data_IF_620294746717
#
_entry.id   IF_620294746717
#
_cell.length_a   1.000
_cell.length_b   1.000
_cell.length_c   1.000
_cell.angle_alpha   90.00
_cell.angle_beta   90.00
_cell.angle_gamma   90.00
#
_symmetry.space_group_name_H-M   'P 1'
#
loop_
_entity.id
_entity.type
_entity.pdbx_description
1 polymer ?
#
# COMPACT_ATOMS: atom_id res chain seq x y z
N UNK A 1 -4.56 -3.43 9.08
CA UNK A 1 -3.47 -4.76 9.16
C UNK A 1 -3.35 -5.21 8.12
N UNK A 2 -1.60 -5.06 7.94
CA UNK A 2 -0.82 -5.14 6.61
C UNK A 2 -0.80 -6.56 6.82
N UNK A 3 -1.10 -7.36 5.84
CA UNK A 3 -1.33 -9.09 5.66
C UNK A 3 0.32 -9.95 5.94
N UNK A 4 -0.20 -11.51 6.19
CA UNK A 4 1.00 -12.27 7.74
C UNK A 4 2.50 -12.19 7.24
N UNK A 5 2.77 -11.37 6.03
CA UNK A 5 4.32 -11.57 5.22
C UNK A 5 5.41 -10.62 6.10
N UNK A 6 4.52 -9.41 6.66
CA UNK A 6 5.71 -8.21 6.91
C UNK A 6 6.55 -8.72 8.60
N UNK A 7 7.94 -9.31 8.14
CA UNK A 7 8.42 -9.34 9.44
C UNK A 7 9.11 -7.36 9.56
N UNK A 8 9.10 -6.71 10.73
CA UNK A 8 9.57 -5.03 10.47
C UNK A 8 10.97 -5.51 10.39
N UNK A 9 11.39 -5.16 8.63
CA UNK A 9 12.26 -5.29 8.17
C UNK A 9 12.94 -4.06 8.48
N UNK A 10 13.01 -2.64 8.90
CA UNK A 10 12.77 -1.15 9.10
C UNK A 10 11.59 -0.84 9.65
N UNK A 11 11.68 -0.54 11.32
CA UNK A 11 11.29 0.11 11.89
C UNK A 11 10.95 2.02 11.60
N UNK A 12 11.44 2.71 10.95
CA UNK A 12 11.96 3.86 11.09
C UNK A 12 10.55 4.14 9.47
N UNK A 13 10.76 2.90 8.30
CA UNK A 13 9.50 3.26 7.68
C UNK A 13 7.87 2.62 8.77
N UNK A 14 8.36 2.01 9.37
CA UNK A 14 6.99 1.03 9.70
C UNK A 14 6.29 1.99 10.93
N UNK A 15 6.81 2.95 11.68
CA UNK A 15 6.55 3.75 12.33
C UNK A 15 5.38 5.32 11.52
N UNK A 16 6.49 5.27 10.43
CA UNK A 16 5.87 6.45 9.83
C UNK A 16 4.29 5.66 8.35
N UNK A 17 4.47 4.62 8.03
CA UNK A 17 3.37 4.03 7.95
C UNK A 17 2.26 4.18 9.02
N UNK A 18 2.34 3.66 10.14
CA UNK A 18 1.55 3.57 11.28
C UNK A 18 1.20 4.87 11.76
N UNK A 19 1.83 6.41 11.63
CA UNK A 19 1.79 7.39 11.83
C UNK A 19 0.61 8.28 10.80
N UNK A 20 0.89 7.57 9.63
CA UNK A 20 0.36 8.36 8.11
C UNK A 20 -1.30 7.81 7.78
N UNK A 21 -0.97 6.41 8.29
CA UNK A 21 -2.99 5.65 8.72
C UNK A 21 -3.23 6.26 9.91
N UNK A 22 -3.13 6.93 10.77
CA UNK A 22 -3.71 7.74 12.13
C UNK A 22 -4.13 8.56 11.27
N UNK A 23 -3.41 9.64 10.78
CA UNK A 23 -3.51 10.89 10.21
C UNK A 23 -4.95 10.82 9.11
N UNK A 24 -4.78 10.06 8.23
CA UNK A 24 -5.78 9.31 7.32
C UNK A 24 -7.36 8.92 8.20
N UNK A 25 -7.16 8.74 9.13
CA UNK A 25 -8.37 8.04 9.89
C UNK A 25 -8.96 9.29 10.64
N UNK A 26 -8.13 9.86 10.80
CA UNK A 26 -8.71 11.06 11.81
C UNK A 26 -9.09 12.43 11.27
N UNK A 27 -8.42 12.79 9.64
CA UNK A 27 -8.34 13.56 9.14
C UNK A 27 -9.68 13.74 8.51
N UNK A 28 -10.58 15.09 8.25
CA UNK A 28 -12.13 14.89 7.30
C UNK A 28 -11.07 15.61 5.94
N UNK A 29 -10.96 14.34 4.94
CA UNK A 29 -10.50 14.95 3.44
C UNK A 29 -11.35 15.42 2.38
N UNK A 30 -11.21 16.83 2.32
CA UNK A 30 -11.88 17.40 1.85
C UNK A 30 -11.15 17.87 -0.08
N UNK A 31 -10.08 17.05 -0.25
CA UNK A 31 -9.36 17.57 -1.59
C UNK A 31 -9.81 16.80 -2.78
N UNK A 32 -10.95 16.95 -3.83
CA UNK A 32 -11.55 16.53 -4.74
C UNK A 32 -10.88 15.20 -5.37
N UNK A 33 -9.41 15.14 -5.63
CA UNK A 33 -8.54 14.54 -6.35
C UNK A 33 -8.40 13.27 -5.61
N UNK A 34 -8.12 13.40 -3.93
CA UNK A 34 -7.61 12.09 -3.62
C UNK A 34 -9.04 11.14 -3.29
N UNK A 35 -8.65 10.14 -3.01
CA UNK A 35 -9.21 8.75 -2.86
C UNK A 35 -8.45 7.78 -1.59
N UNK A 36 -9.24 6.67 -1.46
CA UNK A 36 -8.59 5.77 -0.57
C UNK A 36 -8.71 4.12 -1.66
N UNK A 37 -7.63 3.27 -1.98
CA UNK A 37 -7.80 2.28 -2.23
C UNK A 37 -8.76 1.13 -1.56
N UNK A 38 -9.02 0.45 -2.22
CA UNK A 38 -9.78 -0.96 -1.96
C UNK A 38 -8.51 -2.03 -1.37
N UNK A 39 -8.91 -2.50 -0.15
CA UNK A 39 -7.60 -3.56 0.29
C UNK A 39 -7.57 -4.76 -0.87
N UNK A 40 -8.29 -5.02 -1.87
CA UNK A 40 -8.37 -5.55 -2.91
C UNK A 40 -6.43 -5.00 -3.74
N UNK A 41 -6.95 -3.81 -4.30
CA UNK A 41 -6.11 -2.90 -4.82
C UNK A 41 -4.69 -2.45 -4.21
N UNK A 42 -4.54 -2.67 -2.43
CA UNK A 42 -3.15 -3.02 -2.00
C UNK A 42 -2.57 -3.68 -1.88
N UNK A 43 -3.45 -5.37 -2.10
CA UNK A 43 -2.88 -6.61 -1.65
C UNK A 43 -2.54 -6.71 -3.18
N UNK A 44 -2.87 -6.71 -4.15
CA UNK A 44 -2.25 -6.86 -5.54
C UNK A 44 -0.92 -5.81 -5.71
N UNK A 45 -0.74 -5.08 -4.99
CA UNK A 45 0.19 -4.01 -5.44
C UNK A 45 1.61 -4.97 -4.59
N UNK A 46 1.41 -5.63 -3.55
CA UNK A 46 2.60 -6.06 -2.77
C UNK A 46 2.78 -7.34 -3.27
N UNK A 47 2.14 -8.00 -4.43
CA UNK A 47 1.98 -9.02 -5.16
C UNK A 47 3.32 -9.76 -6.01
N UNK A 48 3.50 -10.46 -5.89
CA UNK A 48 5.03 -11.78 -6.53
C UNK A 48 4.91 -10.80 -8.07
N UNK A 49 4.01 -10.26 -8.71
CA UNK A 49 4.06 -9.81 -10.20
C UNK A 49 5.08 -8.22 -10.07
N UNK A 50 5.54 -7.55 -8.94
CA UNK A 50 6.31 -7.28 -9.34
C UNK A 50 8.20 -7.58 -9.25
N UNK A 51 8.16 -8.58 -9.43
CA UNK A 51 9.05 -9.70 -9.81
C UNK A 51 9.72 -9.91 -11.06
N UNK A 52 8.17 -9.83 -12.32
CA UNK A 52 8.30 -9.89 -12.97
C UNK A 52 8.63 -9.29 -14.59
N UNK A 53 9.46 -9.81 -15.13
CA UNK A 53 9.99 -9.03 -16.37
C UNK A 53 8.72 -9.11 -17.61
N UNK A 54 8.20 -8.55 -18.04
CA UNK A 54 7.63 -8.88 -18.90
C UNK A 54 7.15 -7.91 -19.86
N UNK A 55 8.14 -7.48 -21.07
CA UNK A 55 7.90 -6.75 -22.32
C UNK A 55 7.21 -7.41 -23.36
N UNK A 56 7.01 -6.72 -24.36
CA UNK A 56 5.83 -7.13 -25.36
C UNK A 56 4.16 -7.12 -24.95
N UNK A 57 3.55 -8.02 -25.46
CA UNK A 57 2.33 -8.02 -25.60
C UNK A 57 1.73 -9.72 -25.37
N UNK A 58 0.64 -9.72 -24.07
CA UNK A 58 0.39 -11.36 -24.71
C UNK A 58 -0.20 -12.04 -25.39
N UNK A 59 0.43 -13.05 -25.52
CA UNK A 59 0.66 -13.57 -27.36
C UNK A 59 1.55 -14.62 -26.81
#
# INVERSE_FOLDING_TARGET
>A
MIGPYTEVVDRQVQEALDGELERQRTTIELIASENFASSGVLAAQGSVLTNKYAEGYPG
#
